data_IF_342657534009
#
_entry.id   IF_342657534009
#
_cell.length_a   1.000
_cell.length_b   1.000
_cell.length_c   1.000
_cell.angle_alpha   90.00
_cell.angle_beta   90.00
_cell.angle_gamma   90.00
#
_symmetry.space_group_name_H-M   'P 1'
#
loop_
_entity.id
_entity.type
_entity.pdbx_description
1 polymer ?
#
# COMPACT_ATOMS: atom_id res chain seq x y z
N UNK A 1 46.66 -23.76 9.92
CA UNK A 1 46.31 -22.56 10.94
C UNK A 1 46.29 -21.23 10.51
N UNK A 2 47.12 -20.59 9.58
CA UNK A 2 47.36 -19.40 9.07
C UNK A 2 45.71 -19.25 8.19
N UNK A 3 45.85 -20.09 7.18
CA UNK A 3 44.68 -19.95 6.19
C UNK A 3 43.55 -20.01 7.24
N UNK A 4 42.74 -20.83 8.03
CA UNK A 4 41.78 -21.08 8.60
C UNK A 4 41.22 -19.89 9.32
N UNK A 5 42.40 -18.42 10.19
CA UNK A 5 42.18 -17.40 10.53
C UNK A 5 41.78 -16.24 9.77
N UNK A 6 42.28 -16.80 8.36
CA UNK A 6 42.08 -15.46 7.37
C UNK A 6 40.61 -15.83 7.08
N UNK A 7 40.31 -16.94 6.54
CA UNK A 7 38.82 -17.22 6.40
C UNK A 7 37.83 -16.89 7.58
N UNK A 8 38.12 -17.39 8.59
CA UNK A 8 37.42 -16.59 9.92
C UNK A 8 37.81 -15.33 9.46
N UNK A 9 38.45 -14.27 9.40
CA UNK A 9 39.11 -13.00 10.02
C UNK A 9 37.27 -12.35 8.54
N UNK A 10 37.86 -13.41 7.39
CA UNK A 10 37.03 -12.67 5.86
C UNK A 10 35.33 -12.96 6.27
N UNK A 11 35.30 -14.09 7.08
CA UNK A 11 33.92 -14.26 7.26
C UNK A 11 33.31 -13.10 8.08
N UNK A 12 33.63 -12.82 9.29
CA UNK A 12 33.78 -11.79 10.02
C UNK A 12 33.42 -10.14 9.57
N UNK A 13 34.11 -10.05 8.62
CA UNK A 13 34.35 -8.84 7.77
C UNK A 13 33.52 -8.77 7.07
N UNK A 14 32.84 -9.89 6.06
CA UNK A 14 32.10 -9.85 5.66
C UNK A 14 30.32 -9.96 6.08
N UNK A 15 30.36 -10.42 7.56
CA UNK A 15 28.86 -10.43 8.23
C UNK A 15 28.71 -9.23 8.98
N UNK A 16 29.88 -8.62 9.12
CA UNK A 16 29.81 -6.80 9.58
C UNK A 16 29.94 -6.06 8.56
N UNK A 17 30.10 -6.11 7.36
CA UNK A 17 29.78 -5.19 6.07
C UNK A 17 28.58 -5.62 5.83
N UNK A 18 28.13 -6.79 5.77
CA UNK A 18 26.60 -7.32 5.44
C UNK A 18 25.62 -6.29 6.60
N UNK A 19 26.06 -6.76 8.07
CA UNK A 19 25.54 -5.63 8.84
C UNK A 19 25.27 -4.44 8.90
N UNK A 20 26.03 -3.78 8.35
CA UNK A 20 26.34 -2.49 8.20
C UNK A 20 25.55 -2.00 7.18
N UNK A 21 25.64 -2.83 5.85
CA UNK A 21 24.50 -2.17 4.78
C UNK A 21 23.01 -2.97 5.21
N UNK A 22 22.56 -3.48 5.89
CA UNK A 22 21.62 -3.45 6.23
C UNK A 22 21.03 -2.42 7.50
N UNK A 23 21.93 -2.23 8.12
CA UNK A 23 21.54 -0.79 9.27
C UNK A 23 21.94 -0.08 8.44
N UNK A 24 22.51 0.54 7.32
CA UNK A 24 22.27 1.65 6.22
C UNK A 24 21.49 1.75 5.26
N UNK A 25 20.28 0.65 4.85
CA UNK A 25 18.70 0.11 4.42
C UNK A 25 17.81 0.80 5.45
N UNK A 26 18.36 0.49 6.64
CA UNK A 26 17.01 0.67 7.48
C UNK A 26 17.47 2.21 8.20
N UNK A 27 18.50 2.82 7.66
CA UNK A 27 18.83 4.54 7.72
C UNK A 27 18.11 5.24 6.87
N UNK A 28 17.74 4.28 5.74
CA UNK A 28 16.68 5.18 4.36
C UNK A 28 15.38 5.00 5.11
N UNK A 29 14.85 4.83 5.60
CA UNK A 29 13.28 5.48 5.74
C UNK A 29 13.64 7.39 6.12
N UNK A 30 13.25 7.78 4.54
CA UNK A 30 13.39 9.03 4.51
C UNK A 30 12.62 9.92 6.00
N UNK A 31 13.53 10.71 6.81
CA UNK A 31 12.85 11.60 7.40
C UNK A 31 12.08 12.80 6.51
N UNK A 32 10.89 11.77 6.45
CA UNK A 32 9.46 12.40 6.43
C UNK A 32 9.86 13.60 7.25
N UNK A 33 10.11 14.83 7.26
CA UNK A 33 9.75 15.67 7.90
C UNK A 33 8.75 16.44 8.31
N UNK A 34 7.66 15.48 8.18
CA UNK A 34 6.06 15.93 8.13
C UNK A 34 5.70 14.88 9.51
N UNK A 35 4.94 15.36 10.32
CA UNK A 35 4.02 14.17 11.40
C UNK A 35 2.81 14.83 11.55
N UNK A 36 1.71 13.80 12.07
CA UNK A 36 0.62 14.00 11.56
C UNK A 36 0.18 15.36 13.19
N UNK A 37 1.46 15.56 14.12
CA UNK A 37 1.07 16.78 14.61
C UNK A 37 1.48 18.32 13.88
N UNK A 38 2.00 18.23 12.25
CA UNK A 38 1.76 19.17 12.03
C UNK A 38 0.71 19.41 10.96
N UNK A 39 -0.12 19.07 11.17
CA UNK A 39 -1.42 19.07 10.62
C UNK A 39 -1.99 20.04 11.51
N UNK A 40 -2.88 21.47 10.80
CA UNK A 40 -3.47 21.98 11.16
C UNK A 40 -5.42 21.37 11.59
N UNK A 41 -5.39 20.39 10.68
CA UNK A 41 -6.42 19.67 10.49
C UNK A 41 -6.52 18.31 11.13
N UNK A 42 -5.42 18.24 12.07
CA UNK A 42 -5.56 17.21 12.61
C UNK A 42 -7.06 16.44 13.55
N UNK A 43 -7.52 17.47 14.15
CA UNK A 43 -8.97 17.32 14.38
C UNK A 43 -9.80 16.83 13.78
N UNK A 44 -9.76 16.61 12.84
CA UNK A 44 -10.66 15.90 11.55
C UNK A 44 -10.11 14.66 11.44
N UNK A 45 -8.95 14.44 11.79
CA UNK A 45 -8.48 13.00 11.42
C UNK A 45 -8.86 12.01 12.37
N UNK A 46 -9.74 11.01 11.98
CA UNK A 46 -10.31 10.21 12.84
C UNK A 46 -9.56 8.80 12.93
N UNK A 47 -8.79 8.47 12.12
CA UNK A 47 -7.80 7.51 12.05
C UNK A 47 -6.48 7.81 11.93
N UNK A 48 -5.90 7.95 13.30
CA UNK A 48 -4.66 9.10 13.63
C UNK A 48 -3.48 7.94 13.59
N UNK A 49 -3.91 6.39 14.31
CA UNK A 49 -3.11 5.80 13.81
C UNK A 49 -2.57 5.47 13.25
N UNK A 50 -3.61 5.14 12.24
CA UNK A 50 -3.37 4.60 10.53
C UNK A 50 -2.59 5.98 9.51
N UNK A 51 -3.12 6.82 9.90
CA UNK A 51 -2.24 8.35 9.17
C UNK A 51 -0.97 8.31 9.56
N UNK A 52 -0.83 8.39 10.90
CA UNK A 52 0.87 8.59 11.52
C UNK A 52 1.53 7.76 11.00
N UNK A 53 1.39 6.34 11.08
CA UNK A 53 2.23 5.26 10.55
C UNK A 53 2.17 5.39 8.96
N UNK A 54 1.41 5.90 8.28
CA UNK A 54 1.61 6.00 7.08
C UNK A 54 2.62 7.27 6.56
N UNK A 55 2.30 8.26 7.16
CA UNK A 55 3.62 9.42 7.25
C UNK A 55 5.10 9.09 7.52
N UNK A 56 4.35 7.94 8.36
CA UNK A 56 6.33 7.39 9.22
C UNK A 56 6.98 6.71 7.98
N UNK A 57 6.13 5.76 7.61
CA UNK A 57 6.72 5.07 6.00
C UNK A 57 6.18 5.79 4.68
N UNK A 58 6.22 7.12 4.98
CA UNK A 58 5.94 8.40 3.49
C UNK A 58 5.41 7.56 2.40
N UNK A 59 4.42 6.84 3.11
CA UNK A 59 2.75 6.49 1.99
C UNK A 59 2.12 7.62 1.72
N UNK A 60 2.12 8.37 2.66
CA UNK A 60 1.05 9.10 2.81
C UNK A 60 1.78 10.70 3.37
N UNK A 61 1.56 11.79 2.84
CA UNK A 61 1.76 12.98 3.06
C UNK A 61 0.94 14.50 2.73
N UNK A 62 0.62 15.26 3.58
CA UNK A 62 -0.40 16.11 3.56
C UNK A 62 -0.81 16.48 2.12
N UNK A 63 -1.54 17.71 1.83
CA UNK A 63 -1.71 18.07 0.57
C UNK A 63 -1.06 19.07 0.97
N UNK A 64 -0.47 19.28 1.47
CA UNK A 64 0.46 20.52 2.14
C UNK A 64 1.05 20.56 3.21
N UNK A 65 2.03 21.51 3.26
CA UNK A 65 2.49 20.89 4.59
C UNK A 65 2.51 20.97 5.89
N UNK A 66 1.04 21.60 6.47
CA UNK A 66 0.08 21.49 7.35
C UNK A 66 -1.34 21.54 7.04
N UNK A 67 -1.56 20.49 5.55
CA UNK A 67 -3.36 20.45 5.73
C UNK A 67 -2.95 18.73 5.40
N UNK A 68 -3.88 17.76 6.12
CA UNK A 68 -3.71 16.50 5.38
C UNK A 68 -5.14 16.37 4.62
N UNK A 69 -5.81 17.14 4.72
CA UNK A 69 -7.21 17.15 4.01
C UNK A 69 -7.86 16.08 4.43
N UNK A 70 -8.03 15.44 5.67
CA UNK A 70 -9.11 14.27 5.96
C UNK A 70 -10.53 14.24 5.55
N UNK A 71 -11.20 15.08 5.77
CA UNK A 71 -12.39 14.92 5.09
C UNK A 71 -12.40 14.99 3.34
N UNK A 72 -11.54 15.61 2.74
CA UNK A 72 -11.66 14.96 1.14
C UNK A 72 -11.65 14.41 0.58
N UNK A 73 -12.38 13.95 -0.42
CA UNK A 73 -12.93 12.76 -1.56
C UNK A 73 -11.29 12.45 -1.91
N UNK A 74 -10.65 11.06 -1.87
CA UNK A 74 -9.35 10.63 -2.17
C UNK A 74 -9.55 10.20 -4.17
N UNK A 75 -8.66 11.42 -4.76
CA UNK A 75 -8.28 10.90 -6.04
C UNK A 75 -7.94 9.58 -6.86
N UNK A 76 -8.32 9.94 -7.70
CA UNK A 76 -7.23 8.44 -8.27
C UNK A 76 -5.75 8.78 -8.59
N UNK A 77 -5.12 9.74 -8.78
CA UNK A 77 -3.76 10.07 -8.61
C UNK A 77 -3.13 9.97 -7.48
N UNK A 78 -3.90 10.58 -5.77
CA UNK A 78 -3.40 9.85 -5.15
C UNK A 78 -3.64 8.69 -4.62
N UNK A 79 -4.45 7.74 -4.91
CA UNK A 79 -4.57 6.22 -4.36
C UNK A 79 -3.24 5.89 -5.61
N UNK A 80 -3.09 5.74 -6.83
CA UNK A 80 -2.04 5.54 -7.48
C UNK A 80 -0.67 5.65 -6.58
N UNK A 81 -0.41 6.86 -6.28
CA UNK A 81 1.15 7.07 -5.37
C UNK A 81 1.15 6.14 -3.95
N UNK A 82 0.04 6.20 -3.03
CA UNK A 82 0.06 5.15 -2.00
C UNK A 82 0.41 4.57 -2.35
N UNK A 83 -0.56 3.39 -3.12
CA UNK A 83 -0.57 1.78 -3.38
C UNK A 83 1.09 1.58 -3.82
N UNK A 84 1.28 2.53 -4.82
CA UNK A 84 2.80 2.66 -5.46
C UNK A 84 3.60 2.29 -3.91
N UNK A 85 3.52 3.18 -3.31
CA UNK A 85 4.43 3.23 -2.45
C UNK A 85 4.19 1.94 -1.29
N UNK A 86 3.41 1.57 -1.64
CA UNK A 86 2.77 0.41 -0.27
C UNK A 86 3.42 -0.87 -1.24
N UNK A 87 3.66 -0.96 -2.37
CA UNK A 87 3.73 -2.33 -2.74
C UNK A 87 5.32 -2.20 -2.80
N UNK A 88 6.12 -1.22 -3.58
CA UNK A 88 7.72 -0.92 -3.39
C UNK A 88 8.81 -0.45 -2.53
N UNK A 89 8.16 0.14 -1.68
CA UNK A 89 8.70 0.83 -0.53
C UNK A 89 9.67 2.04 -0.91
N UNK A 90 9.43 2.87 -2.24
CA UNK A 90 10.10 4.18 -2.80
C UNK A 90 9.00 5.07 -3.09
N UNK A 91 9.57 6.18 -3.31
CA UNK A 91 8.18 7.72 -3.89
C UNK A 91 9.01 7.49 -5.05
N UNK A 92 9.74 7.00 -6.00
CA UNK A 92 10.10 7.24 -6.98
C UNK A 92 9.55 6.15 -8.39
N UNK A 93 9.07 6.77 -8.93
CA UNK A 93 8.28 6.11 -10.02
C UNK A 93 8.16 6.67 -11.15
N UNK A 94 9.83 7.55 -11.55
CA UNK A 94 10.01 8.44 -12.79
C UNK A 94 10.19 7.41 -14.03
N UNK A 95 10.53 5.90 -13.62
CA UNK A 95 11.31 5.03 -14.87
C UNK A 95 9.68 4.78 -15.25
N UNK A 96 8.63 5.03 -14.85
CA UNK A 96 7.03 4.52 -15.66
C UNK A 96 6.64 5.89 -16.10
N UNK A 97 7.07 7.25 -15.95
CA UNK A 97 6.06 8.48 -16.57
C UNK A 97 6.30 8.74 -17.84
N UNK A 98 6.79 8.42 -18.79
CA UNK A 98 6.88 8.32 -20.25
C UNK A 98 6.47 6.83 -20.63
N UNK A 99 5.66 5.80 -19.92
CA UNK A 99 4.50 4.67 -20.76
C UNK A 99 3.89 5.21 -21.64
N UNK A 100 3.17 6.04 -20.87
CA UNK A 100 1.76 7.18 -22.22
C UNK A 100 1.07 6.09 -22.37
N UNK A 101 0.17 5.38 -21.18
CA UNK A 101 -1.04 4.37 -21.12
C UNK A 101 -2.04 5.02 -21.43
N UNK A 102 -2.38 6.22 -20.98
CA UNK A 102 -3.56 6.49 -21.41
C UNK A 102 -3.49 8.31 -21.85
N UNK A 103 -4.82 8.76 -22.36
CA UNK A 103 -4.66 9.38 -23.58
C UNK A 103 -4.43 10.82 -22.37
N UNK A 104 -4.69 10.96 -21.43
CA UNK A 104 -5.37 11.83 -19.87
C UNK A 104 -4.22 12.07 -18.99
N UNK A 105 -2.84 10.94 -19.39
CA UNK A 105 -2.12 11.12 -18.25
C UNK A 105 -0.82 10.75 -19.29
N UNK A 106 -0.01 12.40 -19.06
CA UNK A 106 1.45 11.97 -19.52
C UNK A 106 2.08 12.49 -18.49
N UNK A 107 3.49 12.13 -18.76
CA UNK A 107 4.68 13.33 -17.33
C UNK A 107 4.50 14.79 -17.89
N UNK A 108 3.81 15.42 -18.81
CA UNK A 108 3.64 16.76 -19.06
C UNK A 108 2.43 17.41 -18.40
N UNK A 109 1.68 16.53 -18.51
CA UNK A 109 -0.07 16.72 -17.98
C UNK A 109 -0.72 16.13 -16.41
N UNK A 110 0.37 15.09 -15.92
CA UNK A 110 -0.39 14.33 -15.09
C UNK A 110 0.86 14.04 -14.14
N UNK A 111 0.88 14.85 -12.91
CA UNK A 111 1.93 14.74 -12.16
C UNK A 111 2.17 12.93 -11.39
N UNK A 112 1.19 12.25 -11.26
CA UNK A 112 1.10 11.06 -11.42
C UNK A 112 1.42 10.10 -12.28
N UNK A 113 1.52 10.86 -13.70
CA UNK A 113 2.15 9.53 -14.43
C UNK A 113 2.62 8.15 -14.23
N UNK A 114 3.76 8.27 -13.72
CA UNK A 114 4.15 7.55 -13.06
C UNK A 114 3.73 6.24 -12.61
N UNK A 115 3.30 6.59 -11.23
CA UNK A 115 2.58 6.03 -10.38
C UNK A 115 1.52 5.19 -10.84
N UNK A 116 0.52 6.13 -11.92
CA UNK A 116 -0.58 5.31 -12.54
C UNK A 116 -0.18 4.39 -13.65
N UNK A 117 1.15 4.61 -14.36
CA UNK A 117 1.29 3.69 -15.46
C UNK A 117 1.67 2.01 -14.74
N UNK A 118 2.61 2.49 -13.23
CA UNK A 118 3.03 1.28 -12.60
C UNK A 118 2.08 0.17 -12.30
N UNK A 119 1.04 0.88 -11.43
CA UNK A 119 -0.29 0.53 -10.85
C UNK A 119 -1.49 0.14 -12.37
N UNK A 120 -1.25 0.38 -12.97
CA UNK A 120 -1.96 -0.45 -14.77
C UNK A 120 -1.27 -1.21 -14.93
N UNK A 121 0.21 -1.60 -15.21
CA UNK A 121 1.38 -2.63 -15.28
C UNK A 121 1.32 -3.50 -14.46
N UNK A 122 0.85 -3.66 -13.22
CA UNK A 122 0.42 -4.49 -12.23
C UNK A 122 -1.32 -4.65 -12.16
N UNK A 123 -2.00 -4.29 -12.45
CA UNK A 123 -3.63 -4.67 -13.01
C UNK A 123 -4.17 -4.29 -11.51
N UNK A 124 -3.11 -2.93 -10.69
CA UNK A 124 -4.04 -2.85 -9.28
C UNK A 124 -5.26 -1.38 -10.26
N UNK A 125 -4.89 -0.45 -10.82
CA UNK A 125 -5.59 0.09 -11.04
C UNK A 125 -5.86 0.28 -12.86
N UNK A 126 -7.59 -0.01 -12.88
CA UNK A 126 -7.63 0.18 -14.61
C UNK A 126 -8.44 1.47 -14.91
N UNK A 127 -7.98 1.77 -16.47
CA UNK A 127 -8.49 2.88 -17.06
C UNK A 127 -10.08 3.20 -16.75
N UNK A 128 -11.01 4.43 -17.22
CA UNK A 128 -12.50 4.30 -17.19
C UNK A 128 -13.18 4.09 -18.69
N UNK A 129 -12.07 3.73 -19.61
CA UNK A 129 -12.57 3.24 -21.17
C UNK A 129 -12.16 4.43 -21.79
N UNK A 130 -11.96 4.45 -23.20
CA UNK A 130 -12.09 5.55 -24.44
C UNK A 130 -10.27 5.61 -24.31
N UNK A 131 -9.51 4.94 -23.89
CA UNK A 131 -7.88 5.39 -23.73
C UNK A 131 -7.85 6.15 -22.69
N UNK A 132 -8.82 6.14 -21.87
CA UNK A 132 -8.61 7.37 -20.67
C UNK A 132 -8.44 6.67 -18.93
N UNK A 133 -7.92 7.52 -18.27
CA UNK A 133 -7.61 6.34 -16.42
C UNK A 133 -8.43 8.01 -16.10
N UNK A 134 -8.71 9.50 -16.16
CA UNK A 134 -9.76 10.24 -15.51
C UNK A 134 -8.93 10.52 -13.88
N UNK A 135 -8.07 11.05 -14.03
CA UNK A 135 -6.59 10.86 -12.91
C UNK A 135 -7.14 11.63 -11.89
N UNK A 136 -7.74 12.58 -11.76
CA UNK A 136 -8.40 14.17 -10.99
C UNK A 136 -9.91 13.41 -10.16
N UNK A 137 -10.61 12.25 -11.20
CA UNK A 137 -11.83 11.88 -10.22
C UNK A 137 -11.37 11.11 -9.15
N UNK A 138 -12.67 11.55 -8.35
CA UNK A 138 -13.10 10.53 -7.06
C UNK A 138 -13.35 9.44 -7.11
N UNK A 139 -12.50 8.68 -6.16
CA UNK A 139 -12.78 6.95 -5.65
C UNK A 139 -13.66 7.07 -4.77
N UNK A 140 -14.75 5.47 -4.93
CA UNK A 140 -15.17 5.10 -4.10
C UNK A 140 -14.48 4.20 -3.66
N UNK A 141 -15.43 3.99 -2.06
CA UNK A 141 -14.84 2.51 -1.18
C UNK A 141 -14.67 1.33 -1.89
N UNK A 142 -15.32 0.65 -2.35
CA UNK A 142 -15.46 -0.37 -3.36
C UNK A 142 -14.56 -0.32 -4.86
N UNK A 143 -13.91 0.48 -4.98
CA UNK A 143 -12.94 0.94 -5.92
C UNK A 143 -11.54 0.92 -5.32
N UNK A 144 -11.26 1.50 -3.85
CA UNK A 144 -10.23 1.50 -3.58
C UNK A 144 -9.98 0.36 -2.85
N UNK A 145 -10.75 -0.78 -2.43
CA UNK A 145 -11.10 -2.07 -1.91
C UNK A 145 -10.33 -3.09 -3.08
N UNK A 146 -10.94 -2.85 -4.46
CA UNK A 146 -10.68 -3.68 -5.51
C UNK A 146 -9.03 -3.26 -5.50
N UNK A 147 -8.44 -2.02 -5.78
CA UNK A 147 -6.99 -1.77 -6.15
C UNK A 147 -6.26 -2.46 -4.79
N UNK A 148 -6.74 -2.17 -3.72
CA UNK A 148 -5.71 -3.08 -2.20
C UNK A 148 -6.05 -4.29 -2.54
N UNK A 149 -6.92 -5.40 -2.35
CA UNK A 149 -7.00 -6.66 -3.26
C UNK A 149 -6.02 -7.18 -4.01
N UNK A 150 -6.16 -6.13 -5.26
CA UNK A 150 -4.97 -6.92 -6.32
C UNK A 150 -3.51 -6.38 -5.91
N UNK A 151 -3.43 -5.78 -5.32
CA UNK A 151 -2.02 -4.96 -4.14
C UNK A 151 -1.50 -5.97 -3.77
N UNK A 152 -2.76 -7.03 -2.60
CA UNK A 152 -2.52 -8.40 -2.12
C UNK A 152 -2.26 -9.65 -3.02
N UNK A 153 -2.43 -9.40 -4.14
CA UNK A 153 -2.42 -10.63 -4.83
C UNK A 153 -3.89 -11.31 -5.41
N UNK A 154 -4.55 -10.38 -5.02
CA UNK A 154 -6.06 -11.21 -5.62
C UNK A 154 -6.22 -11.06 -7.38
N UNK A 155 -6.68 -11.49 -8.65
CA UNK A 155 -6.56 -11.73 -10.02
C UNK A 155 -8.13 -10.82 -10.10
N UNK A 156 -8.45 -9.80 -10.57
CA UNK A 156 -9.86 -9.03 -10.87
C UNK A 156 -10.71 -10.18 -11.76
N UNK A 157 -9.95 -10.47 -12.94
CA UNK A 157 -10.81 -11.31 -13.76
C UNK A 157 -10.90 -12.64 -13.71
N UNK A 158 -10.27 -13.38 -12.17
CA UNK A 158 -10.40 -14.67 -12.08
C UNK A 158 -12.00 -15.21 -11.99
N UNK A 159 -12.17 -16.04 -12.37
CA UNK A 159 -13.73 -16.64 -12.02
C UNK A 159 -13.85 -16.51 -10.51
N UNK A 160 -13.02 -16.84 -9.59
CA UNK A 160 -13.48 -16.73 -8.19
C UNK A 160 -13.32 -15.97 -7.32
N UNK A 161 -12.50 -14.34 -8.16
CA UNK A 161 -12.82 -13.10 -7.88
C UNK A 161 -14.06 -12.34 -7.98
N UNK A 162 -14.08 -12.42 -9.30
CA UNK A 162 -15.60 -12.08 -10.05
C UNK A 162 -15.89 -10.37 -9.87
N UNK A 163 -14.30 -9.40 -9.75
CA UNK A 163 -13.99 -7.61 -9.32
C UNK A 163 -14.46 -7.25 -10.80
N UNK A 164 -15.07 -8.00 -12.08
CA UNK A 164 -15.19 -7.38 -13.33
C UNK A 164 -17.11 -7.92 -13.19
N UNK A 165 -17.58 -7.01 -14.42
CA UNK A 165 -19.40 -7.45 -14.80
C UNK A 165 -19.98 -6.61 -13.84
N UNK A 166 -21.32 -6.88 -13.65
CA UNK A 166 -22.34 -6.36 -12.87
C UNK A 166 -22.22 -5.76 -11.66
N UNK A 167 -21.94 -7.28 -10.85
CA UNK A 167 -21.59 -7.76 -9.50
C UNK A 167 -20.24 -7.27 -9.01
N UNK A 168 -19.22 -6.56 -9.43
CA UNK A 168 -18.10 -6.64 -9.11
C UNK A 168 -17.94 -6.06 -7.92
N UNK A 169 -18.51 -5.20 -7.56
CA UNK A 169 -18.43 -4.32 -6.17
C UNK A 169 -19.14 -5.17 -5.03
N UNK A 170 -20.27 -6.08 -5.47
CA UNK A 170 -20.60 -7.15 -3.86
C UNK A 170 -19.47 -8.00 -4.00
N UNK A 171 -18.98 -8.36 -4.57
CA UNK A 171 -17.38 -9.59 -4.76
C UNK A 171 -16.38 -8.76 -3.75
N UNK A 172 -16.04 -7.85 -4.37
CA UNK A 172 -15.00 -6.66 -4.06
C UNK A 172 -15.03 -6.43 -2.56
N UNK A 173 -16.79 -6.10 -2.12
CA UNK A 173 -16.74 -5.95 -0.72
C UNK A 173 -16.79 -7.38 0.07
N UNK A 174 -17.30 -8.67 -0.44
CA UNK A 174 -17.07 -9.42 0.45
C UNK A 174 -15.96 -9.91 0.50
N UNK A 175 -14.73 -10.26 -0.45
CA UNK A 175 -13.16 -10.19 -0.12
C UNK A 175 -12.45 -9.20 1.06
N UNK A 176 -13.11 -7.89 0.61
CA UNK A 176 -12.76 -6.61 1.21
C UNK A 176 -12.76 -6.87 2.81
N UNK A 177 -14.02 -7.54 2.72
CA UNK A 177 -14.57 -7.55 4.72
C UNK A 177 -13.65 -8.77 5.04
N UNK A 178 -13.61 -9.91 4.30
CA UNK A 178 -12.95 -11.30 4.64
C UNK A 178 -11.62 -10.82 5.13
N UNK A 179 -11.00 -10.38 4.17
CA UNK A 179 -9.43 -9.29 4.57
C UNK A 179 -9.20 -8.27 5.24
N UNK A 180 -10.26 -7.98 6.19
CA UNK A 180 -10.35 -7.29 6.87
C UNK A 180 -9.94 -5.53 6.48
N UNK A 181 -10.00 -5.39 5.46
CA UNK A 181 -9.72 -4.07 4.83
C UNK A 181 -10.67 -3.13 5.15
N UNK A 182 -12.05 -3.27 6.04
CA UNK A 182 -13.37 -2.62 5.93
C UNK A 182 -13.13 -2.08 7.21
N UNK A 183 -12.40 -2.78 8.14
CA UNK A 183 -12.69 -2.47 9.07
C UNK A 183 -12.17 -1.03 9.83
N UNK A 184 -13.11 -0.42 10.24
CA UNK A 184 -13.23 0.94 10.81
C UNK A 184 -13.99 1.34 10.08
N UNK A 185 -14.15 1.59 8.43
CA UNK A 185 -15.14 1.60 7.55
C UNK A 185 -16.50 1.92 7.50
N UNK A 186 -17.12 3.04 7.58
CA UNK A 186 -18.31 3.15 7.93
C UNK A 186 -18.88 3.75 6.80
N UNK A 187 -18.45 3.68 5.11
CA UNK A 187 -18.99 4.72 4.31
C UNK A 187 -19.82 3.33 3.37
N UNK A 188 -20.43 3.70 2.67
CA UNK A 188 -20.76 2.58 1.81
C UNK A 188 -19.99 2.40 0.78
N UNK A 189 -20.41 0.82 0.00
CA UNK A 189 -19.32 0.61 -1.27
C UNK A 189 -19.31 1.87 -2.33
N UNK A 190 -20.47 2.31 -2.66
CA UNK A 190 -20.94 3.42 -3.80
C UNK A 190 -20.24 4.87 -3.49
N UNK A 191 -20.46 4.86 -2.02
CA UNK A 191 -19.76 6.61 -1.39
C UNK A 191 -18.11 6.61 -2.27
N UNK A 192 -18.46 8.07 -2.24
CA UNK A 192 -16.88 8.58 -3.00
C UNK A 192 -15.80 8.81 -1.35
N UNK A 193 -14.99 7.85 -1.25
CA UNK A 193 -14.22 8.04 -0.05
C UNK A 193 -13.27 8.80 0.57
N UNK A 194 -13.47 8.76 1.70
CA UNK A 194 -12.41 10.56 2.53
C UNK A 194 -10.93 9.99 2.19
N UNK A 195 -10.00 10.60 2.28
CA UNK A 195 -8.77 10.51 2.23
C UNK A 195 -8.19 9.68 4.01
N UNK A 196 -8.87 10.64 4.93
CA UNK A 196 -9.00 9.49 6.26
C UNK A 196 -9.36 8.08 6.40
N UNK A 197 -10.68 8.01 5.74
CA UNK A 197 -10.84 6.63 5.46
C UNK A 197 -10.12 5.55 4.57
N UNK A 198 -9.40 6.04 3.62
CA UNK A 198 -8.52 5.83 2.19
C UNK A 198 -7.38 5.20 3.11
N UNK A 199 -6.34 6.20 4.43
CA UNK A 199 -5.72 5.81 4.58
C UNK A 199 -5.56 4.39 5.51
N UNK A 200 -6.89 4.55 6.53
CA UNK A 200 -7.31 3.85 7.34
C UNK A 200 -7.52 2.41 6.68
N UNK A 201 -7.65 2.15 5.00
CA UNK A 201 -7.97 0.96 4.44
C UNK A 201 -6.79 0.59 3.77
N UNK A 202 -5.78 1.35 3.64
CA UNK A 202 -4.22 0.78 3.30
C UNK A 202 -3.61 -0.15 4.13
N UNK A 203 -3.58 0.91 5.47
CA UNK A 203 -3.00 0.71 6.63
C UNK A 203 -3.75 -0.58 7.11
N UNK A 204 -5.20 -0.95 6.71
CA UNK A 204 -5.50 -2.43 6.75
C UNK A 204 -5.26 -3.04 6.39
N UNK A 205 -5.02 -3.08 4.74
CA UNK A 205 -3.93 -3.74 4.23
C UNK A 205 -2.47 -3.95 4.04
N UNK A 206 -1.84 -3.54 4.77
CA UNK A 206 -0.44 -3.49 5.33
C UNK A 206 -0.77 -4.65 6.18
N UNK A 207 -1.27 -4.95 6.90
CA UNK A 207 -1.56 -5.58 8.00
C UNK A 207 -2.28 -7.42 7.22
N UNK A 208 -2.89 -7.18 6.55
CA UNK A 208 -3.52 -8.23 5.77
C UNK A 208 -2.53 -9.23 5.16
N UNK A 209 -3.02 -10.21 5.06
CA UNK A 209 -1.75 -11.47 4.82
C UNK A 209 -1.81 -11.38 2.90
N UNK A 210 -0.95 -11.62 2.20
CA UNK A 210 -0.75 -11.50 0.99
C UNK A 210 -0.86 -13.23 0.60
N UNK A 211 -1.52 -13.15 -0.79
CA UNK A 211 -2.21 -13.92 -1.68
C UNK A 211 -1.41 -14.60 -2.91
N UNK A 212 -1.50 -16.00 -3.22
CA UNK A 212 -0.92 -16.32 -4.43
C UNK A 212 -1.89 -17.23 -5.22
N UNK A 213 -2.44 -17.06 -6.03
CA UNK A 213 -3.30 -18.17 -7.09
C UNK A 213 -2.90 -18.92 -7.23
N UNK A 214 -3.85 -19.93 -7.18
CA UNK A 214 -3.43 -21.63 -7.38
C UNK A 214 -4.09 -21.65 -8.90
N UNK A 215 -3.38 -22.56 -10.03
CA UNK A 215 -3.97 -22.21 -11.45
C UNK A 215 -4.18 -23.52 -11.88
N UNK A 216 -5.13 -24.04 -12.15
CA UNK A 216 -5.74 -25.23 -13.24
C UNK A 216 -5.34 -24.91 -14.40
N UNK A 217 -5.72 -26.15 -15.27
CA UNK A 217 -5.59 -25.81 -16.48
C UNK A 217 -7.30 -27.21 -17.51
N UNK A 218 -7.63 -26.61 -18.20
CA UNK A 218 -8.76 -27.55 -18.48
C UNK A 218 -8.55 -27.51 -20.00
N UNK A 219 -8.69 -28.04 -20.59
CA UNK A 219 -8.74 -27.63 -22.33
C UNK A 219 -7.75 -26.83 -22.99
N UNK A 220 -7.05 -26.65 -22.45
CA UNK A 220 -5.99 -25.76 -22.46
C UNK A 220 -6.14 -24.07 -21.93
N UNK A 221 -7.40 -24.15 -21.61
CA UNK A 221 -7.58 -22.67 -20.66
C UNK A 221 -6.89 -22.68 -19.18
N UNK A 222 -6.28 -21.52 -18.70
CA UNK A 222 -5.90 -21.56 -17.24
C UNK A 222 -6.88 -21.09 -16.60
N UNK A 223 -7.21 -21.23 -15.47
CA UNK A 223 -8.33 -20.71 -14.59
C UNK A 223 -7.78 -20.36 -13.15
N UNK A 224 -7.95 -19.60 -12.47
CA UNK A 224 -7.33 -19.78 -10.93
C UNK A 224 -8.86 -20.09 -10.13
N UNK A 225 -8.24 -21.20 -9.50
CA UNK A 225 -9.27 -22.27 -8.38
C UNK A 225 -8.78 -21.82 -7.32
N UNK A 226 -8.05 -21.30 -6.62
CA UNK A 226 -8.25 -20.81 -5.01
C UNK A 226 -7.13 -19.66 -4.70
N UNK A 227 -6.39 -19.00 -3.66
CA UNK A 227 -6.06 -18.73 -3.25
C UNK A 227 -5.00 -18.79 -1.86
N UNK A 228 -4.14 -18.98 -2.00
CA UNK A 228 -3.23 -19.43 -0.95
C UNK A 228 -2.40 -18.25 -0.31
N UNK A 229 -2.72 -18.14 1.43
CA UNK A 229 -1.92 -17.41 1.89
C UNK A 229 -0.25 -17.36 1.81
N UNK A 230 0.46 -16.12 1.96
CA UNK A 230 2.00 -16.41 1.46
C UNK A 230 2.37 -16.42 3.06
N UNK A 231 1.89 -16.46 4.19
CA UNK A 231 2.57 -16.68 5.30
C UNK A 231 3.15 -15.37 5.44
N UNK A 232 3.04 -13.80 5.07
CA UNK A 232 3.24 -12.85 5.09
C UNK A 232 2.71 -11.55 4.70
N UNK A 233 2.41 -10.42 5.56
CA UNK A 233 2.04 -9.45 5.11
C UNK A 233 2.24 -8.89 4.05
N UNK A 234 1.46 -7.72 3.27
CA UNK A 234 1.98 -6.55 2.31
C UNK A 234 2.86 -5.83 3.67
N UNK A 235 2.65 -5.11 3.96
CA UNK A 235 4.05 -4.67 5.24
C UNK A 235 4.57 -5.05 5.94
N UNK A 236 4.78 -6.28 5.74
CA UNK A 236 6.25 -7.16 6.56
C UNK A 236 7.15 -6.94 5.37
N UNK A 237 6.41 -7.66 3.77
CA UNK A 237 7.06 -8.07 2.86
C UNK A 237 7.83 -6.61 2.34
N UNK A 238 7.52 -5.24 2.22
CA UNK A 238 7.83 -4.01 1.63
C UNK A 238 8.41 -3.02 2.69
N UNK A 239 8.18 -3.14 3.99
CA UNK A 239 8.62 -2.57 4.62
C UNK A 239 9.33 -3.35 5.73
N UNK A 240 9.31 -4.71 6.36
CA UNK A 240 9.62 -5.44 7.23
C UNK A 240 8.65 -5.03 8.64
N UNK A 241 7.70 -4.80 8.40
CA UNK A 241 6.72 -4.61 9.73
C UNK A 241 6.62 -5.73 10.17
N UNK A 242 6.69 -6.13 11.76
CA UNK A 242 6.53 -6.91 12.49
C UNK A 242 4.73 -6.70 13.66
N UNK A 243 4.10 -7.38 13.50
CA UNK A 243 2.92 -7.43 14.16
C UNK A 243 3.30 -8.21 15.47
N UNK A 244 3.36 -7.52 16.81
CA UNK A 244 3.42 -7.99 18.32
C UNK A 244 2.37 -7.63 18.71
N UNK A 245 2.04 -8.06 19.83
CA UNK A 245 1.44 -8.35 20.83
C UNK A 245 1.68 -7.93 21.68
N UNK A 246 2.11 -7.21 22.80
CA UNK A 246 3.25 -6.62 23.77
C UNK A 246 1.74 -5.79 25.16
N UNK A 247 1.91 -6.18 26.13
CA UNK A 247 1.74 -5.67 27.37
C UNK A 247 2.04 -4.48 27.42
N UNK A 248 1.14 -3.19 27.62
CA UNK A 248 1.16 -1.31 27.77
C UNK A 248 1.78 -1.88 29.44
N UNK A 249 2.91 -1.67 29.75
CA UNK A 249 3.38 -1.71 31.07
C UNK A 249 3.29 -0.31 32.00
N UNK A 250 3.23 0.82 31.05
CA UNK A 250 3.46 2.50 31.97
C UNK A 250 3.19 3.07 30.34
N UNK A 251 3.40 4.20 30.45
CA UNK A 251 3.80 5.55 29.30
C UNK A 251 4.56 6.42 30.11
N UNK A 252 5.72 6.19 29.26
CA UNK A 252 7.19 7.61 29.61
C UNK A 252 6.60 8.87 29.31
N UNK A 253 7.78 9.69 30.40
CA UNK A 253 7.81 11.25 30.62
C UNK A 253 7.57 11.72 29.39
N UNK A 254 7.36 11.25 27.88
CA UNK A 254 7.07 11.55 26.99
C UNK A 254 5.92 11.79 26.08
N UNK A 255 4.86 10.82 26.79
CA UNK A 255 3.79 10.00 26.76
C UNK A 255 3.41 8.68 25.71
N UNK A 256 4.78 8.02 25.26
CA UNK A 256 4.93 6.50 24.56
C UNK A 256 4.20 5.51 25.44
N UNK A 257 3.79 4.72 25.28
CA UNK A 257 3.43 3.56 25.57
C UNK A 257 4.85 2.58 26.21
N UNK A 258 5.30 2.20 27.16
CA UNK A 258 6.01 1.27 27.25
C UNK A 258 5.88 -0.11 27.26
N UNK A 259 6.40 -1.09 26.44
CA UNK A 259 5.86 -2.05 26.35
C UNK A 259 6.34 -3.17 27.04
N UNK A 260 6.00 -4.79 27.19
CA UNK A 260 6.97 -5.94 28.03
C UNK A 260 6.81 -6.36 26.90
#
# INVERSE_FOLDING_TARGET
MKEEIQMRNLKRALSLALASVMLLGMMVIGASAVSINDFTDQDEIVNKEAVALLVDLGIVNGKSDTNFGATDTLERTALAKMVYIALTGTDDASMYADMNVFSDVTAANCWAAGYINYCYSVDVLSGVGGDRFSPYSSLTVAQTAKALLVALGYIPDAEISMYEGNDWAINVMRDAQANRLLDGIGQSAHSPITRDNAARMIFNALKAEMVTPEYQYDMGTQYVTKYNGRGVTLGQSTFGLVSTSALVTGIDTNGNAVLD
#
